data_IF_299245143372
#
_entry.id   IF_299245143372
#
_cell.length_a   1.000
_cell.length_b   1.000
_cell.length_c   1.000
_cell.angle_alpha   90.00
_cell.angle_beta   90.00
_cell.angle_gamma   90.00
#
_symmetry.space_group_name_H-M   'P 1'
#
loop_
_entity.id
_entity.type
_entity.pdbx_description
1 polymer ?
#
# COMPACT_ATOMS: atom_id res chain seq x y z
N UNK A 1 -1.05 20.94 -24.93
CA UNK A 1 -1.27 20.61 -23.63
C UNK A 1 -2.49 19.25 -23.72
N UNK A 2 -1.73 18.20 -23.38
CA UNK A 2 -2.22 16.91 -22.96
C UNK A 2 -1.17 16.33 -21.78
N UNK A 3 -1.26 16.38 -20.13
CA UNK A 3 -0.88 15.87 -19.60
C UNK A 3 -1.25 14.41 -19.40
N UNK A 4 -0.62 12.99 -19.78
CA UNK A 4 -1.23 11.82 -19.91
C UNK A 4 -0.21 12.11 -18.02
N UNK A 5 -0.85 12.45 -16.93
CA UNK A 5 -0.59 12.35 -15.64
C UNK A 5 -2.40 11.70 -15.27
N UNK A 6 -2.47 10.36 -15.37
CA UNK A 6 -3.96 9.38 -15.08
C UNK A 6 -4.08 9.97 -13.38
N UNK A 7 -4.67 10.92 -13.46
CA UNK A 7 -5.04 10.87 -11.80
C UNK A 7 -5.37 9.70 -10.76
N UNK A 8 -4.03 9.37 -10.28
CA UNK A 8 -3.41 8.20 -9.43
C UNK A 8 -5.07 8.43 -9.04
N UNK A 9 -6.00 7.55 -9.28
CA UNK A 9 -7.44 7.13 -8.81
C UNK A 9 -7.64 6.83 -7.17
N UNK A 10 -7.25 7.71 -6.51
CA UNK A 10 -7.18 7.53 -4.99
C UNK A 10 -9.17 7.32 -4.61
N UNK A 11 -9.86 7.17 -5.49
CA UNK A 11 -11.49 6.78 -4.97
C UNK A 11 -11.56 5.09 -4.46
N UNK A 12 -11.13 5.12 -3.07
CA UNK A 12 -11.18 3.87 -2.57
C UNK A 12 -10.22 3.11 -2.72
N UNK A 13 -9.28 2.82 -1.62
CA UNK A 13 -8.67 2.03 -1.14
C UNK A 13 -10.05 1.34 0.08
N UNK A 14 -10.23 0.25 -0.48
CA UNK A 14 -11.68 -0.69 0.18
C UNK A 14 -10.24 -1.16 1.00
N UNK A 15 -10.96 -0.82 2.47
CA UNK A 15 -9.88 -1.76 3.41
C UNK A 15 -9.94 -3.01 3.59
N UNK A 16 -11.12 -4.18 2.66
CA UNK A 16 -11.11 -5.21 2.19
C UNK A 16 -9.80 -5.40 1.62
N UNK A 17 -8.95 -4.69 0.49
CA UNK A 17 -7.88 -4.97 -0.27
C UNK A 17 -6.89 -4.58 0.83
N UNK A 18 -6.57 -3.66 1.71
CA UNK A 18 -5.14 -3.67 2.66
C UNK A 18 -5.23 -5.27 3.62
N UNK A 19 -7.06 -5.74 4.01
CA UNK A 19 -7.04 -6.74 4.76
C UNK A 19 -6.56 -8.27 4.53
N UNK A 20 -7.24 -8.31 3.06
CA UNK A 20 -6.57 -9.07 1.84
C UNK A 20 -4.68 -9.08 1.96
N UNK A 21 -4.83 -7.82 1.38
CA UNK A 21 -3.21 -7.83 1.02
C UNK A 21 -2.05 -8.29 2.55
N UNK A 22 -2.33 -8.01 3.93
CA UNK A 22 -2.12 -8.08 4.86
C UNK A 22 -2.04 -9.46 5.34
N UNK A 23 -2.91 -9.83 4.95
CA UNK A 23 -3.41 -11.68 5.25
C UNK A 23 -2.71 -12.45 4.50
N UNK A 24 -2.39 -11.76 3.01
CA UNK A 24 -1.35 -12.44 1.75
C UNK A 24 0.00 -12.42 2.35
N UNK A 25 0.56 -11.41 2.80
CA UNK A 25 2.29 -10.91 2.82
C UNK A 25 2.10 -11.89 4.15
N UNK A 26 1.40 -11.83 5.17
CA UNK A 26 1.79 -13.18 6.03
C UNK A 26 1.95 -14.03 6.07
N UNK A 27 0.71 -14.38 4.76
CA UNK A 27 0.79 -16.06 5.04
C UNK A 27 2.17 -16.88 3.88
N UNK A 28 2.47 -15.56 2.69
CA UNK A 28 3.69 -16.00 1.71
C UNK A 28 5.33 -15.83 2.76
N UNK A 29 5.05 -15.26 3.52
CA UNK A 29 6.22 -15.14 5.17
C UNK A 29 6.40 -16.58 5.96
N UNK A 30 4.85 -17.08 5.43
CA UNK A 30 5.25 -18.57 6.90
C UNK A 30 5.09 -18.32 7.98
N UNK A 31 4.86 -16.99 8.20
CA UNK A 31 4.18 -16.72 9.78
C UNK A 31 2.96 -16.95 10.21
N UNK A 32 2.54 -17.31 11.40
CA UNK A 32 0.81 -17.11 11.57
C UNK A 32 0.42 -15.88 11.97
N UNK A 33 -0.52 -15.26 11.09
CA UNK A 33 -1.19 -13.76 11.62
C UNK A 33 -1.70 -14.10 13.30
N UNK A 34 -0.81 -13.32 14.04
CA UNK A 34 -1.21 -13.29 15.15
C UNK A 34 -1.49 -11.66 15.65
N UNK A 35 -2.96 -11.09 15.12
CA UNK A 35 -3.00 -9.72 15.55
C UNK A 35 -3.00 -9.01 16.90
N UNK A 36 -1.85 -8.32 16.55
CA UNK A 36 -1.75 -7.42 18.53
C UNK A 36 -3.09 -6.51 18.37
N UNK A 37 -4.06 -6.79 19.04
CA UNK A 37 -4.98 -5.79 19.56
C UNK A 37 -4.91 -5.49 20.75
N UNK A 38 -4.85 -4.30 20.78
CA UNK A 38 -4.90 -3.40 22.11
C UNK A 38 -5.76 -2.76 21.99
N UNK A 39 -6.44 -2.28 23.48
CA UNK A 39 -7.10 -0.92 23.43
C UNK A 39 -6.83 0.85 23.45
N UNK A 40 -7.70 1.35 23.31
CA UNK A 40 -7.39 2.80 23.46
C UNK A 40 -6.71 3.29 24.35
N UNK A 41 -7.44 2.94 25.80
CA UNK A 41 -6.62 2.73 27.32
C UNK A 41 -4.95 2.47 26.92
N UNK A 42 -4.73 0.96 26.98
CA UNK A 42 -3.90 0.51 26.84
C UNK A 42 -2.43 1.29 25.87
N UNK A 43 -3.08 1.63 24.58
CA UNK A 43 -2.53 2.77 23.67
C UNK A 43 -1.79 4.06 24.51
N UNK A 44 -2.34 4.43 25.03
CA UNK A 44 -2.47 5.80 25.92
C UNK A 44 -1.26 5.40 27.11
N UNK A 45 -1.60 3.95 27.20
CA UNK A 45 -0.88 4.04 28.88
C UNK A 45 0.28 3.13 28.92
N UNK A 46 0.39 2.48 27.61
CA UNK A 46 1.69 1.83 27.36
C UNK A 46 2.13 2.00 26.07
N UNK A 47 2.55 3.31 25.36
CA UNK A 47 2.41 3.87 24.29
C UNK A 47 3.87 3.56 24.03
N UNK A 48 4.94 3.35 24.52
CA UNK A 48 6.25 3.44 24.29
C UNK A 48 6.61 1.72 24.21
N UNK A 49 5.74 0.61 24.76
CA UNK A 49 5.94 -0.53 24.40
C UNK A 49 5.42 -1.31 23.24
N UNK A 50 4.56 -0.51 22.76
CA UNK A 50 3.45 -0.35 20.98
C UNK A 50 4.65 0.53 20.20
N UNK A 51 4.91 1.51 20.12
CA UNK A 51 6.05 2.01 19.51
C UNK A 51 7.06 1.51 18.88
N UNK A 52 7.32 0.63 19.61
CA UNK A 52 8.81 -0.50 19.84
C UNK A 52 8.47 -1.46 19.15
N UNK A 53 7.44 -2.08 19.78
CA UNK A 53 6.75 -3.35 18.58
C UNK A 53 6.62 -2.86 17.38
N UNK A 54 5.88 -1.82 17.01
CA UNK A 54 5.89 -1.06 15.91
C UNK A 54 6.81 -0.85 14.86
N UNK A 55 7.65 -0.41 15.45
CA UNK A 55 8.68 -0.47 15.39
C UNK A 55 10.23 -1.68 14.31
N UNK A 56 9.77 -2.79 15.60
CA UNK A 56 10.43 -4.24 15.21
C UNK A 56 10.10 -4.98 14.39
N UNK A 57 8.67 -4.68 14.70
CA UNK A 57 7.78 -5.65 13.36
C UNK A 57 6.87 -4.81 12.75
N UNK A 58 7.41 -5.18 11.48
CA UNK A 58 6.78 -4.05 10.43
C UNK A 58 4.89 -4.89 10.04
N UNK A 59 4.10 -4.87 11.12
CA UNK A 59 2.95 -5.33 11.59
C UNK A 59 1.66 -4.43 12.21
N UNK A 60 0.67 -4.29 11.75
CA UNK A 60 -0.26 -3.35 12.34
C UNK A 60 -0.79 -3.66 13.91
N UNK A 61 -1.11 -2.91 14.69
CA UNK A 61 -1.45 -3.03 15.99
C UNK A 61 -2.76 -2.46 15.78
N UNK A 62 -3.64 -3.26 16.16
CA UNK A 62 -5.14 -2.78 15.85
C UNK A 62 -5.60 -2.32 17.52
N UNK A 63 -6.38 -1.10 17.09
CA UNK A 63 -6.71 -0.52 18.48
C UNK A 63 -8.34 -0.59 18.73
N UNK A 64 -9.07 -0.95 19.46
CA UNK A 64 -10.43 -0.70 19.80
C UNK A 64 -10.88 -0.02 21.03
N UNK A 65 -11.93 0.62 20.60
CA UNK A 65 -12.57 1.58 21.34
C UNK A 65 -13.95 1.11 21.65
N UNK A 66 -14.64 0.82 22.64
CA UNK A 66 -15.35 0.15 23.41
C UNK A 66 -15.63 -1.40 22.54
N UNK A 67 -14.62 -1.95 22.66
CA UNK A 67 -14.70 -3.50 22.13
C UNK A 67 -15.05 -3.44 20.47
N UNK A 68 -14.65 -2.36 19.97
CA UNK A 68 -15.19 -1.98 18.57
C UNK A 68 -13.55 -1.71 18.21
N UNK A 69 -13.39 -2.46 17.10
CA UNK A 69 -12.23 -1.82 16.22
C UNK A 69 -11.92 -0.50 15.67
N UNK A 70 -11.41 0.54 15.82
CA UNK A 70 -10.84 1.65 15.68
C UNK A 70 -9.99 2.38 14.51
N UNK A 71 -8.69 1.83 15.05
CA UNK A 71 -7.18 2.35 14.49
C UNK A 71 -6.23 1.16 14.03
N UNK A 72 -5.81 1.30 13.41
CA UNK A 72 -4.37 0.24 13.18
C UNK A 72 -2.88 1.19 12.97
N UNK A 73 -2.39 0.74 14.07
CA UNK A 73 -1.08 1.93 14.32
C UNK A 73 0.32 0.90 13.79
N UNK A 74 1.06 1.67 13.07
CA UNK A 74 2.23 0.68 12.40
C UNK A 74 3.40 2.25 12.76
N UNK A 75 4.67 1.46 12.48
CA UNK A 75 6.09 2.29 12.00
C UNK A 75 5.69 3.74 11.12
N UNK A 76 6.54 4.23 11.09
CA UNK A 76 6.19 5.37 9.56
C UNK A 76 7.28 4.36 8.39
N UNK A 77 7.82 3.96 8.93
CA UNK A 77 8.92 3.11 7.64
C UNK A 77 8.04 2.04 7.34
N UNK A 78 7.30 1.04 8.37
CA UNK A 78 6.78 -0.47 7.64
C UNK A 78 4.95 0.63 6.97
N UNK A 79 4.30 1.75 7.33
CA UNK A 79 3.91 2.48 6.67
C UNK A 79 3.95 2.43 4.99
N UNK A 80 4.75 3.36 5.00
CA UNK A 80 5.62 3.91 3.76
C UNK A 80 6.37 2.91 2.85
N UNK A 81 6.65 1.89 3.38
CA UNK A 81 6.81 0.73 2.59
C UNK A 81 5.83 -0.26 2.04
N UNK A 82 4.69 -0.29 2.81
CA UNK A 82 3.47 -1.02 2.56
C UNK A 82 2.56 0.33 1.20
N UNK A 83 3.06 1.53 1.35
CA UNK A 83 2.44 2.50 0.43
C UNK A 83 2.69 2.01 -0.93
N UNK A 84 4.49 1.89 -0.83
CA UNK A 84 5.37 2.08 -1.88
C UNK A 84 5.21 1.22 -2.65
N UNK A 85 5.09 -0.66 -1.90
CA UNK A 85 4.42 -1.56 -2.62
C UNK A 85 3.70 -2.01 -3.12
N UNK A 86 1.99 -1.30 -2.39
CA UNK A 86 0.69 -0.94 -3.60
C UNK A 86 0.93 0.11 -4.33
N UNK A 87 1.84 1.15 -4.35
CA UNK A 87 1.80 1.65 -5.81
C UNK A 87 2.48 1.48 -7.18
N UNK A 88 3.75 0.68 -6.35
CA UNK A 88 4.24 -0.44 -7.57
C UNK A 88 3.69 -1.63 -8.06
N UNK A 89 2.87 -2.35 -7.49
CA UNK A 89 1.70 -3.30 -7.67
C UNK A 89 0.33 -2.58 -8.82
N UNK A 90 0.16 -0.88 -8.34
CA UNK A 90 -1.06 -0.51 -8.71
C UNK A 90 -0.35 -0.24 -10.28
N UNK A 91 0.66 0.20 -10.32
CA UNK A 91 1.34 0.34 -11.75
C UNK A 91 1.96 -1.04 -12.94
N UNK A 92 1.82 -1.86 -12.03
CA UNK A 92 2.44 -2.72 -13.14
C UNK A 92 0.69 -3.86 -13.49
N UNK A 93 -0.46 -3.56 -12.22
CA UNK A 93 -1.60 -4.13 -12.81
C UNK A 93 -2.13 -3.06 -14.02
N UNK A 94 -2.18 -1.54 -13.89
CA UNK A 94 -2.45 -0.84 -15.19
C UNK A 94 -1.49 -1.50 -16.49
N UNK A 95 -0.23 -1.49 -16.22
CA UNK A 95 0.57 -2.58 -17.49
C UNK A 95 -0.17 -3.75 -18.18
N UNK A 96 -0.54 -4.57 -16.91
CA UNK A 96 -1.25 -5.99 -17.46
C UNK A 96 -2.64 -5.97 -18.10
N UNK A 97 -3.38 -4.56 -17.45
CA UNK A 97 -4.80 -4.22 -18.16
C UNK A 97 -4.80 -3.58 -19.31
N UNK A 98 -3.78 -2.31 -19.80
CA UNK A 98 -3.18 -2.03 -21.32
C UNK A 98 -3.00 -3.13 -22.37
N UNK A 99 -1.99 -4.73 -21.47
CA UNK A 99 -1.71 -5.75 -22.47
C UNK A 99 -2.98 -6.30 -22.70
N UNK A 100 -4.06 -6.44 -22.03
CA UNK A 100 -4.67 -7.07 -22.23
C UNK A 100 -6.24 -6.72 -23.03
N UNK A 101 -6.18 -5.07 -22.90
CA UNK A 101 -6.89 -4.23 -23.79
C UNK A 101 -6.43 -4.17 -25.21
N UNK A 102 -4.61 -4.53 -25.36
CA UNK A 102 -4.77 -4.17 -26.35
C UNK A 102 -4.17 -2.88 -26.33
N UNK A 103 -4.03 -1.72 -25.55
CA UNK A 103 -3.88 -0.33 -25.33
C UNK A 103 -2.04 -0.67 -25.06
N UNK A 104 -1.74 -0.77 -26.30
CA UNK A 104 -0.17 -1.08 -26.47
C UNK A 104 0.52 -0.42 -27.80
N UNK A 105 2.03 0.24 -27.60
CA UNK A 105 2.21 0.58 -28.50
C UNK A 105 4.04 0.25 -28.72
N UNK A 106 4.54 0.30 -30.17
CA UNK A 106 5.54 -0.37 -30.32
C UNK A 106 6.89 0.23 -29.42
N UNK A 107 8.11 0.05 -28.88
CA UNK A 107 9.16 0.64 -28.39
C UNK A 107 9.74 1.91 -29.15
N UNK A 108 9.77 1.29 -30.38
CA UNK A 108 10.11 2.63 -31.29
C UNK A 108 9.63 3.90 -31.78
N UNK A 109 8.41 3.69 -31.40
CA UNK A 109 7.34 4.82 -31.55
C UNK A 109 7.26 5.72 -30.33
N UNK A 110 7.38 4.85 -29.53
CA UNK A 110 7.69 5.73 -27.74
C UNK A 110 8.66 6.44 -27.38
N UNK A 111 9.67 5.60 -27.77
CA UNK A 111 10.94 6.58 -27.71
C UNK A 111 11.42 7.95 -28.92
N UNK A 112 10.72 7.49 -29.93
CA UNK A 112 10.65 8.64 -30.77
C UNK A 112 10.05 10.21 -30.62
N UNK A 113 8.81 9.75 -29.70
CA UNK A 113 7.59 10.29 -29.19
C UNK A 113 8.69 11.46 -27.81
N UNK A 114 8.79 10.45 -26.72
CA UNK A 114 9.98 10.76 -26.07
C UNK A 114 11.55 11.79 -26.42
N UNK A 115 11.87 11.73 -27.00
CA UNK A 115 12.75 12.10 -28.08
C UNK A 115 12.66 13.83 -28.32
N UNK A 116 11.69 13.35 -28.89
CA UNK A 116 10.95 14.77 -29.54
C UNK A 116 10.33 15.99 -28.75
N UNK A 117 9.63 15.53 -27.70
CA UNK A 117 9.11 16.24 -26.41
C UNK A 117 10.46 17.21 -25.74
N UNK A 118 11.58 16.45 -25.95
CA UNK A 118 13.17 17.01 -25.40
C UNK A 118 13.45 18.53 -25.85
N UNK A 119 13.07 18.15 -27.06
CA UNK A 119 14.15 19.34 -28.44
C UNK A 119 13.17 20.58 -27.94
N UNK A 120 11.99 20.55 -27.40
CA UNK A 120 11.42 21.89 -27.63
C UNK A 120 11.32 22.62 -26.38
#
# INVERSE_FOLDING_TARGET
MNRCVSPANTNGISVDYIAKFVYNFVIKQGGAFMPTIRSSADLRNNYNEISTFCHNYPEPVFITKNGKGDLAVMSIEAYEELTSRFELYSQIKEGMDDIATGNTRPFSEAMADIRSRRRR
#
